data_IF_196454015301
#
_entry.id   IF_196454015301
#
_cell.length_a   1.000
_cell.length_b   1.000
_cell.length_c   1.000
_cell.angle_alpha   90.00
_cell.angle_beta   90.00
_cell.angle_gamma   90.00
#
_symmetry.space_group_name_H-M   'P 1'
#
loop_
_entity.id
_entity.type
_entity.pdbx_description
1 polymer ?
#
# COMPACT_ATOMS: atom_id res chain seq x y z
N UNK A 1 -61.94 5.29 6.61
CA UNK A 1 -60.51 4.15 5.70
C UNK A 1 -59.61 5.36 5.46
N UNK A 2 -58.53 5.49 5.84
CA UNK A 2 -57.42 6.47 5.32
C UNK A 2 -56.48 5.82 4.06
N UNK A 3 -56.11 6.43 2.89
CA UNK A 3 -55.49 6.03 1.59
C UNK A 3 -54.16 5.61 2.37
N UNK A 4 -53.75 4.54 1.74
CA UNK A 4 -51.83 4.14 2.44
C UNK A 4 -51.16 5.40 1.46
N UNK A 5 -50.37 5.53 1.57
CA UNK A 5 -49.18 6.71 1.44
C UNK A 5 -48.14 5.61 1.40
N UNK A 6 -47.97 4.94 -0.16
CA UNK A 6 -46.83 4.24 -0.78
C UNK A 6 -45.20 5.23 -0.98
N UNK A 7 -44.38 4.96 0.14
CA UNK A 7 -43.19 6.01 0.48
C UNK A 7 -42.52 5.13 -1.00
N UNK A 8 -42.29 5.49 -2.05
CA UNK A 8 -41.24 4.56 -3.29
C UNK A 8 -40.02 5.45 -2.52
N UNK A 9 -39.31 4.41 -1.84
CA UNK A 9 -37.87 5.01 -1.70
C UNK A 9 -36.93 4.90 -2.81
N UNK A 10 -36.68 5.72 -3.07
CA UNK A 10 -35.42 5.47 -4.54
C UNK A 10 -34.28 5.89 -3.85
N UNK A 11 -33.64 4.47 -4.21
CA UNK A 11 -32.73 4.27 -4.18
C UNK A 11 -31.61 4.92 -5.07
N UNK A 12 -31.30 6.22 -4.68
CA UNK A 12 -30.35 6.52 -5.62
C UNK A 12 -28.95 5.79 -5.69
N UNK A 13 -29.08 4.79 -7.23
CA UNK A 13 -27.78 4.54 -7.40
C UNK A 13 -26.94 5.28 -8.17
N UNK A 14 -25.94 5.85 -7.47
CA UNK A 14 -25.14 6.85 -8.45
C UNK A 14 -24.89 6.23 -9.41
N UNK A 15 -24.91 6.93 -10.64
CA UNK A 15 -24.42 6.70 -12.11
C UNK A 15 -23.09 7.25 -11.80
N UNK A 16 -22.28 6.18 -11.89
CA UNK A 16 -20.57 5.86 -11.53
C UNK A 16 -20.18 6.81 -13.22
N UNK A 17 -19.83 7.56 -13.30
CA UNK A 17 -19.22 7.87 -14.28
C UNK A 17 -18.40 7.32 -15.39
N UNK A 18 -17.88 7.41 -16.56
CA UNK A 18 -17.34 6.62 -17.29
C UNK A 18 -15.85 6.40 -16.93
N UNK A 19 -15.25 7.14 -16.37
CA UNK A 19 -13.69 6.80 -15.62
C UNK A 19 -13.58 6.29 -14.58
N UNK A 20 -14.80 6.48 -13.14
CA UNK A 20 -15.18 5.69 -12.51
C UNK A 20 -15.34 3.91 -12.81
N UNK A 21 -16.43 4.00 -13.46
CA UNK A 21 -16.46 2.24 -13.78
C UNK A 21 -14.96 1.79 -14.97
N UNK A 22 -13.89 2.43 -15.39
CA UNK A 22 -12.82 2.20 -15.51
C UNK A 22 -11.77 1.59 -14.24
N UNK A 23 -11.84 2.55 -13.58
CA UNK A 23 -11.08 2.76 -12.22
C UNK A 23 -11.43 1.52 -11.57
N UNK A 24 -12.70 1.18 -11.83
CA UNK A 24 -13.61 -0.10 -10.75
C UNK A 24 -12.54 -1.29 -11.39
N UNK A 25 -12.75 -1.62 -12.11
CA UNK A 25 -12.20 -2.47 -13.26
C UNK A 25 -10.90 -2.66 -13.22
N UNK A 26 -9.93 -1.46 -13.31
CA UNK A 26 -8.46 -1.19 -12.83
C UNK A 26 -8.56 -2.13 -11.46
N UNK A 27 -9.12 -1.33 -10.67
CA UNK A 27 -8.72 -1.70 -8.97
C UNK A 27 -8.89 -2.95 -8.76
N UNK A 28 -9.93 -4.04 -9.60
CA UNK A 28 -10.59 -5.45 -9.77
C UNK A 28 -9.36 -5.76 -10.08
N UNK A 29 -8.86 -5.72 -11.43
CA UNK A 29 -7.69 -6.27 -11.86
C UNK A 29 -6.07 -6.66 -11.10
N UNK A 30 -5.76 -5.04 -10.34
CA UNK A 30 -4.83 -5.21 -9.71
C UNK A 30 -4.59 -6.14 -8.01
N UNK A 31 -5.93 -5.50 -7.63
CA UNK A 31 -5.81 -6.32 -6.65
C UNK A 31 -6.80 -7.86 -6.28
N UNK A 32 -6.69 -8.68 -8.06
CA UNK A 32 -6.76 -9.90 -7.70
C UNK A 32 -5.47 -10.30 -8.59
N UNK A 33 -4.61 -9.71 -8.99
CA UNK A 33 -3.55 -10.13 -10.47
C UNK A 33 -2.84 -11.60 -10.30
N UNK A 34 -2.64 -12.34 -9.09
CA UNK A 34 -2.93 -13.56 -8.31
C UNK A 34 -3.36 -14.42 -9.25
N UNK A 35 -4.90 -13.67 -10.34
CA UNK A 35 -5.66 -14.74 -10.52
C UNK A 35 -4.88 -14.47 -11.95
N UNK A 36 -4.37 -14.14 -12.82
CA UNK A 36 -3.65 -14.00 -13.92
C UNK A 36 -2.51 -12.96 -14.40
N UNK A 37 -1.51 -13.51 -15.56
CA UNK A 37 -0.47 -12.75 -15.82
C UNK A 37 -0.72 -11.46 -16.39
N UNK A 38 -1.62 -11.24 -16.98
CA UNK A 38 -1.99 -10.30 -18.03
C UNK A 38 -2.80 -9.19 -16.91
N UNK A 39 -3.50 -9.43 -15.67
CA UNK A 39 -4.35 -8.89 -15.36
C UNK A 39 -3.72 -7.06 -14.97
N UNK A 40 -2.49 -7.17 -14.29
CA UNK A 40 -2.00 -5.88 -14.39
C UNK A 40 -1.50 -4.56 -15.49
N UNK A 41 -1.13 -5.68 -16.53
CA UNK A 41 -1.12 -4.43 -17.60
C UNK A 41 -2.79 -4.42 -18.32
N UNK A 42 -3.52 -5.27 -18.10
CA UNK A 42 -5.08 -5.04 -18.52
C UNK A 42 -5.94 -3.99 -17.37
N UNK A 43 -5.77 -3.46 -16.25
CA UNK A 43 -5.57 -2.64 -15.50
C UNK A 43 -4.81 -0.76 -15.67
N UNK A 44 -3.45 -1.47 -16.35
CA UNK A 44 -3.05 -0.05 -17.06
C UNK A 44 -3.58 0.13 -18.22
N UNK A 45 -4.23 -0.62 -19.11
CA UNK A 45 -4.65 -0.44 -20.42
C UNK A 45 -6.25 0.59 -19.99
N UNK A 46 -6.54 -0.01 -19.03
CA UNK A 46 -8.06 0.74 -18.68
C UNK A 46 -7.22 2.27 -17.97
N UNK A 47 -6.90 2.30 -17.50
CA UNK A 47 -6.34 3.86 -16.78
C UNK A 47 -5.52 4.62 -17.42
N UNK A 48 -5.16 4.21 -18.45
CA UNK A 48 -4.65 4.99 -19.77
C UNK A 48 -5.94 5.68 -20.81
N UNK A 49 -6.68 4.67 -20.74
CA UNK A 49 -8.08 5.21 -20.90
C UNK A 49 -9.02 6.66 -20.14
N UNK A 50 -8.81 6.25 -18.83
CA UNK A 50 -9.41 7.01 -18.30
C UNK A 50 -8.37 8.49 -18.14
N UNK A 51 -7.64 8.23 -18.13
CA UNK A 51 -6.35 9.31 -17.93
C UNK A 51 -6.43 10.48 -19.01
N UNK A 52 -7.56 10.03 -20.35
CA UNK A 52 -7.50 10.40 -21.83
C UNK A 52 -8.77 11.21 -21.62
N UNK A 53 -9.40 10.16 -21.01
CA UNK A 53 -11.14 10.91 -20.98
C UNK A 53 -11.07 12.37 -19.53
N UNK A 54 -10.29 12.14 -18.45
CA UNK A 54 -10.61 12.70 -17.66
C UNK A 54 -9.17 12.86 -16.93
N UNK A 55 -7.99 13.97 -17.22
CA UNK A 55 -6.58 13.49 -16.98
C UNK A 55 -6.51 13.67 -15.39
N UNK A 56 -7.34 14.60 -14.76
CA UNK A 56 -7.85 15.03 -13.53
C UNK A 56 -8.17 14.22 -12.35
N UNK A 57 -8.72 13.13 -12.93
CA UNK A 57 -9.69 12.33 -12.17
C UNK A 57 -8.67 11.08 -10.93
N UNK A 58 -8.64 11.85 -9.79
CA UNK A 58 -7.94 11.62 -8.89
C UNK A 58 -7.87 10.30 -8.18
N UNK A 59 -9.04 9.33 -8.31
CA UNK A 59 -9.23 8.17 -7.99
C UNK A 59 -8.16 7.18 -9.43
N UNK A 60 -8.57 7.64 -10.74
CA UNK A 60 -7.31 7.05 -12.05
C UNK A 60 -6.08 7.71 -11.21
N UNK A 61 -5.80 8.60 -10.79
CA UNK A 61 -4.20 9.13 -10.41
C UNK A 61 -3.79 8.29 -9.66
N UNK A 62 -4.28 7.88 -8.01
CA UNK A 62 -4.06 7.10 -7.28
C UNK A 62 -3.75 5.43 -8.12
N UNK A 63 -5.01 5.33 -8.70
CA UNK A 63 -4.03 3.72 -8.99
C UNK A 63 -3.72 3.46 -10.14
N UNK A 64 -2.84 4.61 -10.83
CA UNK A 64 -2.00 5.31 -12.19
C UNK A 64 -0.72 4.81 -10.80
N UNK A 65 -0.35 5.88 -10.05
CA UNK A 65 0.38 5.36 -9.47
C UNK A 65 0.88 4.20 -8.49
N UNK A 66 -0.10 3.52 -8.41
CA UNK A 66 0.21 2.43 -7.73
C UNK A 66 0.50 1.39 -8.54
N UNK A 67 -0.18 1.09 -9.99
CA UNK A 67 0.42 0.58 -11.10
C UNK A 67 1.59 0.57 -11.47
N UNK A 68 2.30 1.60 -11.16
CA UNK A 68 3.80 2.04 -11.26
C UNK A 68 4.86 1.12 -10.15
N UNK A 69 4.33 1.39 -9.26
CA UNK A 69 5.11 1.15 -8.28
C UNK A 69 5.53 -0.44 -7.92
N UNK A 70 3.76 -1.03 -8.60
CA UNK A 70 3.31 -2.64 -8.34
C UNK A 70 4.88 -2.93 -9.63
N UNK A 71 4.64 -2.06 -11.02
CA UNK A 71 5.24 -2.69 -12.20
C UNK A 71 7.21 -3.18 -11.82
N UNK A 72 7.40 -1.50 -10.82
CA UNK A 72 8.75 -1.58 -9.93
C UNK A 72 9.39 -2.45 -9.61
N UNK A 73 8.23 -2.92 -8.55
CA UNK A 73 8.73 -4.09 -7.45
C UNK A 73 8.44 -5.41 -8.08
N UNK A 74 7.68 -5.66 -9.20
CA UNK A 74 7.56 -6.59 -10.23
C UNK A 74 9.32 -6.48 -10.99
N UNK A 75 9.78 -5.44 -11.59
CA UNK A 75 10.95 -5.66 -11.91
C UNK A 75 12.38 -6.14 -11.76
N UNK A 76 13.11 -6.86 -12.49
CA UNK A 76 14.73 -7.12 -12.05
C UNK A 76 15.45 -6.16 -11.71
N UNK A 77 16.01 -5.41 -12.91
CA UNK A 77 16.87 -4.26 -13.53
C UNK A 77 16.53 -2.76 -12.30
N UNK A 78 17.20 -2.43 -11.27
CA UNK A 78 18.00 -1.70 -10.66
C UNK A 78 17.17 -0.38 -11.71
N UNK A 79 17.29 -0.14 -12.95
CA UNK A 79 17.48 1.41 -13.67
C UNK A 79 16.07 0.92 -14.18
N UNK A 80 15.19 -0.20 -14.49
CA UNK A 80 13.85 -0.16 -15.05
C UNK A 80 12.86 0.42 -13.20
N UNK A 81 13.34 -0.32 -12.06
CA UNK A 81 13.12 -0.48 -10.64
C UNK A 81 12.51 1.51 -10.94
N UNK A 82 13.88 2.14 -10.68
CA UNK A 82 14.02 3.62 -10.07
C UNK A 82 13.06 4.51 -11.41
N UNK A 83 12.71 4.01 -12.71
CA UNK A 83 12.11 4.66 -13.72
C UNK A 83 10.94 4.58 -13.25
N UNK A 84 10.12 3.74 -12.91
CA UNK A 84 8.75 3.31 -12.16
C UNK A 84 8.61 4.17 -11.29
N UNK A 85 9.15 3.80 -10.43
CA UNK A 85 8.99 4.61 -8.91
C UNK A 85 9.03 5.90 -9.49
N UNK A 86 9.80 6.91 -9.98
CA UNK A 86 10.15 8.04 -10.35
C UNK A 86 8.95 8.17 -11.27
N UNK A 87 8.25 7.83 -12.00
CA UNK A 87 7.17 7.83 -12.88
C UNK A 87 5.80 7.73 -11.98
N UNK A 88 5.93 6.42 -10.58
CA UNK A 88 4.44 6.72 -9.96
C UNK A 88 4.66 8.40 -8.95
N UNK A 89 5.85 8.30 -8.50
CA UNK A 89 6.38 9.89 -7.76
C UNK A 89 5.60 11.03 -8.36
N UNK A 90 5.63 11.26 -9.64
CA UNK A 90 5.11 12.37 -10.80
C UNK A 90 3.86 12.39 -10.40
N UNK A 91 3.07 10.90 -10.65
CA UNK A 91 1.82 10.72 -11.00
C UNK A 91 1.07 11.28 -9.47
N UNK A 92 1.99 10.71 -8.34
CA UNK A 92 1.19 11.14 -6.66
C UNK A 92 1.38 12.12 -6.94
N UNK A 93 2.74 13.32 -6.86
CA UNK A 93 3.20 14.80 -7.01
C UNK A 93 1.40 15.54 -8.14
N UNK A 94 1.12 14.87 -8.88
CA UNK A 94 -0.02 15.26 -9.61
C UNK A 94 -1.14 15.86 -8.73
N UNK A 95 -1.30 14.48 -8.01
CA UNK A 95 -2.73 14.62 -7.24
C UNK A 95 -2.35 14.96 -5.85
N UNK A 96 -1.43 15.31 -5.21
CA UNK A 96 -1.07 16.09 -4.46
C UNK A 96 -1.46 17.86 -5.04
N UNK A 97 -0.91 18.42 -6.02
CA UNK A 97 -1.25 19.45 -6.28
C UNK A 97 -2.48 19.92 -6.70
N UNK A 98 -3.22 18.65 -7.16
CA UNK A 98 -4.18 18.87 -7.57
C UNK A 98 -5.35 18.91 -6.36
N UNK A 99 -5.35 18.23 -5.43
CA UNK A 99 -5.80 18.07 -3.80
C UNK A 99 -4.96 17.84 -3.04
N UNK A 100 -4.17 18.81 -2.20
CA UNK A 100 -3.70 18.38 -1.10
C UNK A 100 -4.72 17.77 0.22
N UNK A 101 -5.85 17.97 0.05
CA UNK A 101 -6.68 17.13 1.28
C UNK A 101 -6.98 15.98 0.88
N UNK A 102 -6.52 15.30 -0.21
CA UNK A 102 -6.32 13.83 -0.73
C UNK A 102 -5.64 12.79 0.10
N UNK A 103 -5.61 12.00 0.90
CA UNK A 103 -4.74 11.18 1.92
C UNK A 103 -3.84 10.28 0.63
N UNK A 104 -4.84 9.98 -0.39
CA UNK A 104 -3.97 9.23 -1.18
C UNK A 104 -2.50 9.84 -1.93
N UNK A 105 -2.87 11.26 -2.00
CA UNK A 105 -1.69 11.75 -2.94
C UNK A 105 -0.58 11.38 -2.08
N UNK A 106 -0.17 11.85 -0.85
CA UNK A 106 0.70 11.81 0.06
C UNK A 106 1.13 10.34 0.71
N UNK A 107 0.17 9.78 0.13
CA UNK A 107 0.22 8.15 0.67
C UNK A 107 1.43 7.79 -0.33
N UNK A 108 1.15 7.69 -1.49
CA UNK A 108 1.47 7.07 -2.78
C UNK A 108 2.87 7.79 -2.76
N UNK A 109 3.09 9.20 -2.93
CA UNK A 109 3.97 9.95 -2.99
C UNK A 109 5.07 9.31 -2.49
N UNK A 110 4.50 9.33 -0.80
CA UNK A 110 5.68 8.87 0.38
C UNK A 110 5.89 7.17 -0.24
N UNK A 111 5.23 6.53 -0.94
CA UNK A 111 5.59 4.97 -1.34
C UNK A 111 6.38 5.26 -2.57
N UNK A 112 6.32 5.75 -3.42
CA UNK A 112 7.06 6.05 -4.43
C UNK A 112 8.49 6.24 -4.08
N UNK A 113 8.74 7.54 -3.28
CA UNK A 113 9.82 8.23 -2.37
C UNK A 113 10.74 7.02 -1.66
N UNK A 114 10.03 6.24 -0.96
CA UNK A 114 10.29 5.00 0.26
C UNK A 114 11.21 4.15 -0.69
N UNK A 115 9.99 3.43 -1.92
CA UNK A 115 11.10 3.12 -3.34
C UNK A 115 12.14 3.40 -3.51
N UNK A 116 11.97 4.56 -4.03
CA UNK A 116 13.14 5.40 -4.57
C UNK A 116 14.72 5.11 -3.52
N UNK A 117 14.28 5.61 -2.49
CA UNK A 117 15.21 5.61 -1.05
C UNK A 117 15.65 4.26 -1.17
N UNK A 118 15.02 3.45 -0.44
CA UNK A 118 15.40 1.63 -0.63
C UNK A 118 16.56 1.63 -2.29
N UNK A 119 16.09 1.61 -3.79
CA UNK A 119 16.38 1.24 -4.44
C UNK A 119 18.16 1.58 -4.32
N UNK A 120 18.01 3.28 -3.86
CA UNK A 120 19.53 3.65 -4.23
C UNK A 120 20.44 3.52 -3.02
N UNK A 121 19.58 2.62 -2.18
CA UNK A 121 20.54 2.74 -0.69
C UNK A 121 20.08 2.95 0.30
N UNK A 122 19.24 2.91 1.23
CA UNK A 122 19.03 3.52 2.63
C UNK A 122 19.59 4.14 2.71
N UNK A 123 21.21 4.07 3.17
CA UNK A 123 22.38 5.30 3.97
C UNK A 123 22.24 6.26 2.93
N UNK A 124 22.73 6.07 1.04
CA UNK A 124 22.28 7.81 0.36
C UNK A 124 20.98 8.48 0.20
N UNK A 125 20.15 7.71 1.36
CA UNK A 125 18.39 8.29 1.28
C UNK A 125 18.31 8.81 2.16
N UNK A 126 19.36 8.83 3.64
CA UNK A 126 19.02 9.35 5.01
C UNK A 126 17.92 10.79 4.47
N UNK A 127 18.80 11.85 4.20
CA UNK A 127 18.25 13.35 3.92
C UNK A 127 16.60 13.31 3.21
N UNK A 128 16.05 11.93 2.91
CA UNK A 128 14.63 11.88 2.71
C UNK A 128 14.03 11.89 3.43
N UNK A 129 14.28 10.89 4.99
CA UNK A 129 13.67 10.81 5.76
C UNK A 129 12.54 11.85 6.62
N UNK A 130 12.84 12.74 6.64
CA UNK A 130 12.14 14.09 7.71
C UNK A 130 10.93 14.15 6.36
N UNK A 131 11.27 14.18 5.34
CA UNK A 131 9.80 13.98 3.95
C UNK A 131 8.76 12.99 3.63
N UNK A 132 9.45 12.21 3.95
CA UNK A 132 8.43 11.19 3.98
C UNK A 132 7.60 9.98 5.41
N UNK A 133 8.39 10.80 6.49
CA UNK A 133 7.49 10.44 7.74
C UNK A 133 6.53 12.04 7.56
N UNK A 134 6.93 13.24 7.21
CA UNK A 134 5.62 14.45 7.28
C UNK A 134 5.07 13.94 5.99
N UNK A 135 4.91 13.16 5.26
CA UNK A 135 4.13 12.88 4.14
C UNK A 135 3.31 11.68 4.79
N UNK A 136 3.37 10.69 5.54
CA UNK A 136 2.69 9.43 6.15
C UNK A 136 2.13 9.94 7.50
N UNK A 137 2.66 11.46 7.98
CA UNK A 137 1.70 11.89 9.32
C UNK A 137 0.55 12.79 8.70
N UNK A 138 0.83 13.55 7.42
CA UNK A 138 -0.51 13.80 6.82
C UNK A 138 -1.49 12.98 6.44
N UNK A 139 -1.15 11.86 5.64
CA UNK A 139 -1.40 10.77 5.34
C UNK A 139 -3.18 10.74 6.67
N UNK A 140 -2.25 10.72 7.98
CA UNK A 140 -3.07 10.06 9.29
C UNK A 140 -3.74 11.50 9.86
N UNK A 141 -3.11 12.91 9.53
CA UNK A 141 -3.64 13.83 9.79
C UNK A 141 -5.20 13.95 8.96
N UNK A 142 -5.05 13.62 8.03
CA UNK A 142 -6.30 13.81 6.88
C UNK A 142 -7.34 12.65 6.98
N UNK A 143 -6.83 11.32 6.97
CA UNK A 143 -7.87 10.11 7.16
C UNK A 143 -6.49 9.33 8.84
N UNK A 144 -7.22 9.59 9.88
CA UNK A 144 -6.49 8.50 11.10
C UNK A 144 -7.20 7.21 11.31
N UNK A 145 -8.03 6.85 10.31
CA UNK A 145 -8.08 5.39 9.33
C UNK A 145 -7.52 4.61 8.21
N UNK A 146 -6.20 5.65 8.21
CA UNK A 146 -5.57 4.90 6.49
C UNK A 146 -4.44 3.98 7.50
N UNK A 147 -5.07 2.59 6.69
CA UNK A 147 -4.28 1.37 7.73
C UNK A 147 -2.58 1.37 7.39
N UNK A 148 -2.54 1.78 5.32
CA UNK A 148 -1.68 2.16 5.23
C UNK A 148 -0.01 2.71 5.40
N UNK A 149 -0.77 3.68 5.65
CA UNK A 149 0.28 4.62 6.67
C UNK A 149 0.86 4.39 7.50
N UNK A 150 0.10 3.46 8.32
CA UNK A 150 0.70 2.59 9.70
C UNK A 150 1.54 1.91 9.53
N UNK A 151 1.62 1.55 8.31
CA UNK A 151 2.44 0.03 7.92
C UNK A 151 3.52 0.76 7.38
N UNK A 152 3.45 1.73 6.25
CA UNK A 152 4.65 2.69 6.20
C UNK A 152 5.51 3.37 7.16
N UNK A 153 4.61 3.76 8.16
CA UNK A 153 5.44 4.78 9.21
C UNK A 153 6.07 3.84 10.28
N UNK A 154 5.33 2.12 10.70
CA UNK A 154 6.32 1.01 10.95
C UNK A 154 7.19 0.45 10.45
N UNK A 155 7.40 0.39 8.96
CA UNK A 155 8.49 0.10 8.11
C UNK A 155 9.52 0.97 8.22
N UNK A 156 9.05 2.22 7.91
CA UNK A 156 9.90 3.52 7.87
C UNK A 156 10.94 3.27 9.36
N UNK A 157 10.35 3.39 10.56
CA UNK A 157 11.22 3.20 11.65
C UNK A 157 11.76 2.08 12.10
N UNK A 158 11.40 0.73 11.49
CA UNK A 158 12.25 -0.54 11.62
C UNK A 158 13.72 -0.55 10.72
N UNK A 159 13.88 -0.07 9.63
CA UNK A 159 14.17 0.40 8.29
C UNK A 159 15.61 0.66 8.54
N UNK A 160 15.30 2.32 9.21
CA UNK A 160 16.43 2.95 9.71
C UNK A 160 17.54 2.83 10.74
N UNK A 161 18.74 2.96 10.20
CA UNK A 161 19.49 3.16 11.77
C UNK A 161 19.20 3.79 12.53
N UNK A 162 19.61 3.48 13.52
CA UNK A 162 18.83 4.10 15.12
C UNK A 162 19.87 5.21 15.47
N UNK A 163 20.63 5.69 14.89
CA UNK A 163 21.37 7.03 15.36
C UNK A 163 20.87 8.05 14.10
N UNK A 164 20.08 7.94 12.87
CA UNK A 164 19.14 8.44 12.31
C UNK A 164 17.91 8.74 12.17
N UNK A 165 17.16 7.81 13.73
CA UNK A 165 15.84 7.56 13.98
C UNK A 165 15.28 6.29 13.68
N UNK A 166 15.71 5.45 13.13
CA UNK A 166 15.28 4.31 13.85
C UNK A 166 14.83 3.99 14.85
N UNK A 167 13.47 3.00 15.40
CA UNK A 167 13.64 3.09 16.86
C UNK A 167 12.01 1.46 16.64
N UNK A 168 12.87 0.34 16.83
CA UNK A 168 11.94 -1.02 16.50
C UNK A 168 10.64 -0.83 17.62
N UNK A 169 10.66 -0.36 19.03
CA UNK A 169 9.62 0.11 19.11
C UNK A 169 8.81 0.76 19.12
N UNK A 170 9.13 1.95 18.58
CA UNK A 170 7.65 2.90 17.91
C UNK A 170 7.63 2.33 16.31
N UNK A 171 8.18 1.29 16.24
CA UNK A 171 7.52 0.74 14.57
C UNK A 171 6.64 -0.37 14.65
N UNK A 172 6.95 -1.29 16.30
CA UNK A 172 5.95 -2.31 16.81
C UNK A 172 4.87 -1.62 16.71
N UNK A 173 4.44 -0.57 17.69
CA UNK A 173 3.83 0.63 18.08
C UNK A 173 2.64 0.69 16.83
N UNK A 174 2.96 1.26 15.38
CA UNK A 174 2.17 1.24 14.44
C UNK A 174 2.21 0.04 13.56
N UNK A 175 2.75 -1.06 13.73
CA UNK A 175 2.98 -2.09 12.84
C UNK A 175 1.00 -2.59 13.87
N UNK A 176 1.45 -2.33 15.04
CA UNK A 176 0.20 -3.42 15.74
C UNK A 176 -0.85 -2.64 15.73
N UNK A 177 -1.04 -1.04 15.59
CA UNK A 177 -1.98 -0.17 15.47
C UNK A 177 -2.38 -0.39 14.08
N UNK A 178 -1.73 -0.93 12.85
CA UNK A 178 -2.84 -0.86 11.93
C UNK A 178 -3.39 -2.07 11.81
N UNK A 179 -2.69 -2.93 12.32
CA UNK A 179 -3.32 -4.73 12.38
C UNK A 179 -4.33 -4.58 13.32
N UNK A 180 -4.63 -3.39 14.40
CA UNK A 180 -6.31 -3.00 15.07
C UNK A 180 -6.88 -1.99 14.12
N UNK A 181 -6.89 -1.70 13.20
CA UNK A 181 -7.63 -0.95 12.44
C UNK A 181 -8.43 -2.27 11.18
N UNK A 182 -7.46 -3.41 10.39
CA UNK A 182 -7.18 -4.61 9.92
C UNK A 182 -6.54 -5.85 9.89
N UNK A 183 -7.32 -6.52 10.90
CA UNK A 183 -6.52 -7.45 11.27
C UNK A 183 -6.21 -8.35 9.86
N UNK A 184 -6.41 -8.20 8.71
CA UNK A 184 -6.33 -9.33 7.39
C UNK A 184 -5.42 -8.26 6.21
N UNK A 185 -5.23 -7.17 7.13
CA UNK A 185 -3.85 -6.73 6.17
C UNK A 185 -2.44 -7.64 6.30
N UNK A 186 -2.21 -8.32 5.91
CA UNK A 186 -1.00 -9.58 6.08
C UNK A 186 0.06 -8.86 5.43
N UNK A 187 0.80 -7.85 5.24
CA UNK A 187 1.85 -7.19 5.01
C UNK A 187 2.38 -6.39 5.91
N UNK A 188 1.35 -5.95 7.27
CA UNK A 188 1.57 -5.37 8.25
C UNK A 188 2.06 -6.73 9.32
N UNK A 189 1.31 -7.57 9.06
CA UNK A 189 1.60 -9.02 9.91
C UNK A 189 2.90 -8.92 9.48
N UNK A 190 3.27 -9.46 8.17
CA UNK A 190 4.44 -9.90 7.96
C UNK A 190 5.85 -8.55 8.41
N UNK A 191 5.84 -7.18 8.14
CA UNK A 191 6.65 -6.07 8.95
C UNK A 191 6.67 -6.10 10.29
N UNK A 192 5.46 -6.68 10.75
CA UNK A 192 5.82 -6.74 12.65
C UNK A 192 6.40 -7.83 13.12
N UNK A 193 6.56 -8.84 11.89
CA UNK A 193 7.41 -10.32 12.02
C UNK A 193 8.87 -10.07 11.74
N UNK A 194 9.05 -9.34 10.80
CA UNK A 194 10.27 -8.27 10.79
C UNK A 194 11.05 -7.81 11.67
N UNK A 195 10.27 -6.87 11.79
CA UNK A 195 10.57 -5.92 13.30
C UNK A 195 10.90 -6.87 14.85
N UNK A 196 9.86 -7.84 14.78
CA UNK A 196 10.25 -8.73 16.25
C UNK A 196 11.66 -9.71 15.99
N UNK A 197 11.84 -9.72 14.77
CA UNK A 197 13.09 -10.87 14.84
C UNK A 197 14.07 -9.79 14.68
N UNK A 198 13.99 -8.36 14.34
CA UNK A 198 15.01 -7.55 14.79
C UNK A 198 15.17 -6.94 16.17
N UNK A 199 14.62 -6.60 17.00
CA UNK A 199 14.38 -6.76 18.69
C UNK A 199 14.67 -8.21 18.77
N UNK A 200 15.33 -9.49 18.30
CA UNK A 200 15.45 -10.89 18.63
C UNK A 200 14.36 -11.54 19.42
N UNK A 201 12.95 -11.06 19.27
CA UNK A 201 11.78 -11.97 19.84
C UNK A 201 11.05 -12.89 18.65
N UNK A 202 12.12 -13.79 18.76
CA UNK A 202 12.14 -14.99 17.33
C UNK A 202 10.73 -15.70 17.46
N UNK A 203 10.49 -16.17 19.15
CA UNK A 203 8.94 -16.69 19.11
C UNK A 203 7.53 -15.86 18.79
N UNK A 204 7.72 -14.59 19.00
CA UNK A 204 6.75 -13.64 19.00
C UNK A 204 6.21 -13.84 17.80
N UNK A 205 7.57 -13.05 16.65
CA UNK A 205 7.68 -13.29 15.20
C UNK A 205 7.08 -14.57 14.64
N UNK A 206 7.48 -15.97 15.02
CA UNK A 206 6.64 -17.26 14.67
C UNK A 206 5.42 -17.03 14.82
N UNK A 207 4.56 -16.26 16.03
CA UNK A 207 3.53 -16.58 15.83
C UNK A 207 2.18 -15.31 15.04
N UNK A 208 3.38 -14.60 14.72
CA UNK A 208 2.36 -13.51 13.96
C UNK A 208 2.87 -13.79 12.32
N UNK A 209 3.73 -14.70 12.09
CA UNK A 209 3.72 -15.01 10.93
C UNK A 209 2.82 -17.10 10.67
N UNK A 210 2.44 -17.42 11.43
CA UNK A 210 1.59 -18.11 11.29
C UNK A 210 0.46 -17.61 11.22
N UNK A 211 -0.17 -16.98 11.79
CA UNK A 211 -1.03 -15.87 11.98
C UNK A 211 -1.43 -15.39 10.66
N UNK A 212 -0.10 -14.63 9.83
CA UNK A 212 -0.42 -14.32 8.46
C UNK A 212 -0.97 -15.56 7.72
N UNK A 213 -0.23 -17.07 7.42
CA UNK A 213 0.05 -18.43 6.66
C UNK A 213 -1.97 -18.55 6.72
N UNK A 214 -2.60 -18.39 8.13
CA UNK A 214 -3.60 -18.87 8.49
C UNK A 214 -5.05 -17.79 8.17
N UNK A 215 -4.28 -16.76 7.41
CA UNK A 215 -5.87 -15.76 7.14
C UNK A 215 -6.43 -16.29 5.73
N UNK A 216 -7.70 -16.41 6.41
CA UNK A 216 -8.65 -16.82 5.24
C UNK A 216 -9.04 -15.73 4.29
N UNK A 217 -9.03 -14.65 4.77
CA UNK A 217 -9.86 -13.36 3.69
C UNK A 217 -8.89 -11.71 3.71
N UNK A 218 -7.86 -12.02 3.27
CA UNK A 218 -7.01 -11.31 3.31
C UNK A 218 -7.19 -9.69 2.28
N UNK A 219 -7.28 -8.47 2.99
CA UNK A 219 -7.30 -7.19 2.21
C UNK A 219 -7.24 -6.91 1.27
N UNK A 220 -5.88 -7.46 0.75
CA UNK A 220 -5.09 -8.08 -0.39
C UNK A 220 -5.03 -8.93 -1.18
N UNK A 221 -6.06 -9.74 -1.68
CA UNK A 221 -5.56 -10.89 -2.14
C UNK A 221 -4.56 -11.25 -2.94
N UNK A 222 -4.20 -10.27 -4.03
CA UNK A 222 -2.92 -11.01 -4.62
C UNK A 222 -1.72 -10.38 -4.01
N UNK A 223 -1.44 -9.34 -2.86
CA UNK A 223 -0.02 -9.10 -2.02
C UNK A 223 -0.46 -10.40 -1.30
N UNK A 224 -0.65 -10.92 -0.85
CA UNK A 224 -1.38 -12.17 0.01
C UNK A 224 -0.73 -13.42 -0.68
N UNK A 225 -1.03 -13.87 -2.09
CA UNK A 225 -0.84 -15.02 -2.49
C UNK A 225 0.34 -14.93 -3.11
N UNK A 226 0.87 -13.53 -3.81
CA UNK A 226 2.00 -13.54 -4.80
C UNK A 226 3.11 -13.03 -3.33
N UNK A 227 3.46 -12.68 -2.76
CA UNK A 227 4.11 -12.00 -2.04
C UNK A 227 4.30 -12.15 -0.28
N UNK A 228 2.86 -12.00 0.52
CA UNK A 228 3.49 -12.07 1.94
C UNK A 228 3.23 -13.55 2.00
N UNK A 229 2.42 -14.54 1.76
CA UNK A 229 2.62 -15.76 2.60
C UNK A 229 3.87 -16.93 1.69
N UNK A 230 4.14 -16.47 0.87
CA UNK A 230 5.52 -16.98 0.46
C UNK A 230 6.92 -16.08 1.24
N UNK A 231 7.08 -15.35 1.42
CA UNK A 231 7.95 -14.75 1.91
C UNK A 231 7.87 -15.00 3.83
N UNK A 232 6.44 -15.03 3.99
CA UNK A 232 6.45 -15.73 5.66
C UNK A 232 7.11 -16.74 5.69
N UNK A 233 6.25 -17.91 4.98
CA UNK A 233 6.57 -19.33 5.17
C UNK A 233 8.26 -19.70 4.97
N UNK A 234 9.06 -18.27 3.73
CA UNK A 234 10.41 -18.06 4.19
C UNK A 234 11.28 -18.09 5.30
N UNK A 235 10.53 -17.12 5.90
CA UNK A 235 11.02 -16.09 7.33
C UNK A 235 10.92 -17.54 8.40
N UNK A 236 9.87 -17.99 8.08
CA UNK A 236 9.81 -19.06 9.21
C UNK A 236 10.35 -20.44 9.12
N UNK A 237 10.61 -20.46 7.66
CA UNK A 237 12.08 -21.72 7.74
C UNK A 237 13.22 -21.58 8.39
N UNK A 238 13.11 -20.11 8.36
CA UNK A 238 15.01 -19.44 8.66
C UNK A 238 14.75 -19.69 10.16
N UNK A 239 13.87 -19.03 10.86
CA UNK A 239 14.11 -18.97 12.07
C UNK A 239 13.71 -20.57 13.00
N UNK A 240 13.53 -21.51 12.30
CA UNK A 240 13.45 -23.02 12.72
C UNK A 240 14.60 -23.58 12.50
N UNK A 241 15.33 -23.40 11.78
CA UNK A 241 17.05 -23.51 11.51
C UNK A 241 18.11 -23.10 12.68
N UNK A 242 17.50 -22.54 13.52
CA UNK A 242 18.74 -21.80 14.48
C UNK A 242 18.40 -22.69 15.17
#
# INVERSE_FOLDING_TARGET
MKPFLLLLVLVTGGLSGPVDSLCDRAEFLLFNRHEGTGRLDSARSLLIRGRRLEPKHERCLYLWSRIHIQQGDDAKDKGRKLALYERARAIADTLRELNDGNPLGHMWWGVAQGRIGQTRGVLNSLFMVPSLRGAFNRVLELDPGHTTAYDALGVLYCELPGFVGGDLAKSEQYLRRGLELDPNYTVIRLDLARNLVKQKRRDEARVELERLIATESPTLPADFELDDKPEARALLKQLSGQ
#
